data_IF_195390204657
#
_entry.id   IF_195390204657
#
_cell.length_a   1.000
_cell.length_b   1.000
_cell.length_c   1.000
_cell.angle_alpha   90.00
_cell.angle_beta   90.00
_cell.angle_gamma   90.00
#
_symmetry.space_group_name_H-M   'P 1'
#
loop_
_entity.id
_entity.type
_entity.pdbx_description
1 polymer ?
#
# COMPACT_ATOMS: atom_id res chain seq x y z
N UNK A 1 4.79 -8.95 5.25
CA UNK A 1 5.47 -9.52 4.54
C UNK A 1 6.66 -9.60 4.99
N UNK A 2 7.64 -10.69 5.18
CA UNK A 2 8.63 -11.32 5.79
C UNK A 2 9.79 -11.78 4.76
N UNK A 3 10.90 -12.05 4.70
CA UNK A 3 11.88 -12.35 4.43
C UNK A 3 12.96 -12.88 5.01
N UNK A 4 13.14 -14.12 5.35
CA UNK A 4 14.03 -14.54 6.47
C UNK A 4 14.48 -16.15 5.99
N UNK A 5 15.11 -16.42 6.43
CA UNK A 5 15.13 -18.20 6.93
C UNK A 5 14.18 -19.07 6.99
N UNK A 6 13.72 -19.94 6.06
CA UNK A 6 12.47 -20.85 5.89
C UNK A 6 13.03 -22.36 5.69
N UNK A 7 12.44 -23.17 6.10
CA UNK A 7 12.32 -24.65 5.79
C UNK A 7 11.35 -24.77 4.61
N UNK A 8 11.11 -25.91 3.62
CA UNK A 8 9.87 -25.96 2.83
C UNK A 8 10.07 -27.23 2.40
N UNK A 9 9.01 -28.33 3.02
CA UNK A 9 9.09 -29.82 2.31
C UNK A 9 7.40 -29.76 1.30
N UNK A 10 7.24 -30.79 0.73
CA UNK A 10 6.01 -31.09 0.14
C UNK A 10 4.75 -30.60 0.93
N UNK A 11 4.84 -30.41 2.05
CA UNK A 11 3.34 -30.52 2.91
C UNK A 11 3.82 -29.34 4.26
N UNK A 12 4.58 -29.05 4.39
CA UNK A 12 4.58 -28.16 5.80
C UNK A 12 5.97 -26.82 4.78
N UNK A 13 5.97 -25.44 5.65
CA UNK A 13 6.81 -24.73 5.78
C UNK A 13 7.09 -24.22 7.42
N UNK A 14 8.14 -23.99 7.53
CA UNK A 14 8.87 -23.48 9.26
C UNK A 14 9.87 -22.64 9.22
N UNK A 15 9.81 -21.73 9.88
CA UNK A 15 10.80 -20.77 9.88
C UNK A 15 10.97 -19.89 10.54
N UNK A 16 12.04 -18.82 10.84
CA UNK A 16 11.54 -17.74 10.78
C UNK A 16 10.99 -16.14 10.71
N UNK A 17 10.89 -16.63 9.07
CA UNK A 17 9.80 -15.76 8.00
C UNK A 17 8.56 -15.75 8.54
N UNK A 18 7.97 -17.00 8.99
CA UNK A 18 6.39 -17.33 8.92
C UNK A 18 6.21 -16.61 10.26
N UNK A 19 6.97 -17.18 11.54
CA UNK A 19 7.06 -16.50 13.16
C UNK A 19 6.82 -14.80 12.66
N UNK A 20 7.85 -14.01 11.60
CA UNK A 20 7.81 -12.91 11.77
C UNK A 20 6.30 -12.26 10.88
N UNK A 21 6.16 -12.79 9.84
CA UNK A 21 4.58 -12.55 9.08
C UNK A 21 3.65 -12.82 10.09
N UNK A 22 3.48 -13.50 11.23
CA UNK A 22 2.68 -13.80 12.08
C UNK A 22 2.75 -12.31 13.38
N UNK A 23 3.92 -12.32 13.56
CA UNK A 23 4.04 -11.15 14.38
C UNK A 23 3.82 -9.80 13.81
N UNK A 24 4.18 -9.60 12.31
CA UNK A 24 3.97 -8.08 11.96
C UNK A 24 1.96 -8.05 11.67
N UNK A 25 1.59 -9.18 11.26
CA UNK A 25 0.08 -9.34 10.98
C UNK A 25 -0.64 -8.99 12.44
N UNK A 26 -0.18 -9.53 13.79
CA UNK A 26 -0.95 -9.69 14.75
C UNK A 26 -0.75 -8.42 15.82
N UNK A 27 0.61 -7.54 15.59
CA UNK A 27 0.67 -7.07 16.19
C UNK A 27 1.00 -5.54 15.73
N UNK A 28 1.99 -5.61 14.48
CA UNK A 28 2.24 -4.32 13.77
C UNK A 28 1.00 -3.79 12.83
N UNK A 29 0.44 -4.52 11.80
CA UNK A 29 -0.35 -3.84 11.04
C UNK A 29 -1.64 -3.78 11.63
N UNK A 30 -1.81 -2.34 12.15
CA UNK A 30 -3.29 -2.05 12.59
C UNK A 30 -3.88 -1.39 11.31
N UNK A 31 -3.64 -1.38 9.88
CA UNK A 31 -4.49 -1.34 9.25
C UNK A 31 -4.44 -2.02 8.09
N UNK A 32 -5.94 -2.12 7.09
CA UNK A 32 -5.62 -3.19 6.40
C UNK A 32 -4.74 -3.25 4.59
N UNK A 33 -3.32 -3.91 5.85
CA UNK A 33 -2.09 -3.44 4.43
C UNK A 33 -1.38 -4.34 4.59
N UNK A 34 -0.56 -4.63 3.23
CA UNK A 34 0.38 -5.59 3.26
C UNK A 34 1.82 -4.54 3.98
N UNK A 35 2.27 -4.65 4.85
CA UNK A 35 3.19 -3.75 5.65
C UNK A 35 4.78 -4.84 5.68
N UNK A 36 5.95 -4.23 5.57
CA UNK A 36 7.06 -5.06 5.06
C UNK A 36 7.48 -5.19 6.77
N UNK A 37 8.34 -6.08 6.65
CA UNK A 37 9.59 -6.49 7.96
C UNK A 37 10.80 -5.75 8.23
N UNK A 38 11.42 -5.31 8.77
CA UNK A 38 12.49 -4.71 9.10
C UNK A 38 13.33 -5.18 7.94
N UNK A 39 13.73 -6.68 8.00
CA UNK A 39 14.79 -7.34 6.94
C UNK A 39 14.06 -6.82 5.66
N UNK A 40 12.95 -7.35 5.30
CA UNK A 40 12.47 -6.64 4.00
C UNK A 40 12.59 -5.15 3.16
N UNK A 41 12.61 -4.63 4.19
CA UNK A 41 12.74 -3.11 4.24
C UNK A 41 14.30 -2.88 3.53
N UNK A 42 14.87 -3.45 4.36
CA UNK A 42 16.30 -3.25 4.66
C UNK A 42 16.81 -3.72 3.02
N UNK A 43 16.01 -4.89 2.19
CA UNK A 43 16.48 -5.65 1.22
C UNK A 43 15.65 -4.71 -0.25
N UNK A 44 14.24 -4.23 0.23
CA UNK A 44 14.62 -2.88 -0.95
C UNK A 44 15.13 -1.85 -0.77
N UNK A 45 15.54 -1.05 0.26
CA UNK A 45 16.39 -0.12 -0.22
C UNK A 45 17.92 -0.20 -0.48
N UNK A 46 18.02 -1.91 -0.86
CA UNK A 46 19.70 -2.24 -0.90
C UNK A 46 19.04 -2.71 -2.48
N UNK A 47 18.07 -3.16 -3.01
CA UNK A 47 18.05 -3.07 -4.46
C UNK A 47 17.53 -1.88 -5.36
N UNK A 48 16.41 -0.95 -4.41
CA UNK A 48 16.76 0.91 -5.03
C UNK A 48 18.05 0.61 -5.67
N UNK A 49 19.54 0.50 -4.44
CA UNK A 49 20.47 1.27 -5.10
C UNK A 49 21.21 0.60 -6.52
N UNK A 50 20.60 -0.50 -6.86
CA UNK A 50 21.12 -1.26 -8.09
C UNK A 50 20.69 -1.04 -9.31
N UNK A 51 19.40 -0.05 -9.69
CA UNK A 51 19.11 0.76 -10.46
C UNK A 51 20.38 2.09 -10.75
N UNK A 52 20.57 1.72 -12.00
CA UNK A 52 22.01 3.08 -12.31
C UNK A 52 21.32 3.98 -13.44
N UNK A 53 20.23 4.42 -12.36
CA UNK A 53 19.61 5.92 -12.74
C UNK A 53 18.62 5.74 -13.52
N UNK A 54 17.85 4.23 -14.19
CA UNK A 54 16.41 4.02 -14.35
C UNK A 54 15.73 3.89 -13.05
N UNK A 55 14.49 4.36 -13.16
CA UNK A 55 12.98 4.32 -12.09
C UNK A 55 13.34 2.60 -12.03
N UNK A 56 13.41 2.48 -10.48
CA UNK A 56 13.66 1.77 -9.80
C UNK A 56 12.31 0.84 -9.07
N UNK A 57 11.51 -0.44 -10.00
CA UNK A 57 10.11 -0.41 -9.74
C UNK A 57 9.42 -0.19 -8.33
N UNK A 58 10.38 -0.25 -7.33
CA UNK A 58 10.30 -1.05 -5.64
C UNK A 58 9.54 0.89 -5.65
N UNK A 59 10.16 2.17 -6.30
CA UNK A 59 9.60 3.51 -5.79
C UNK A 59 8.03 3.53 -6.25
N UNK A 60 7.55 2.91 -7.11
CA UNK A 60 6.39 2.69 -7.76
C UNK A 60 5.31 1.78 -6.40
N UNK A 61 5.57 0.71 -6.32
CA UNK A 61 5.32 -0.30 -6.12
C UNK A 61 5.09 -0.70 -4.29
N UNK A 62 5.78 0.40 -3.56
CA UNK A 62 6.03 0.36 -1.92
C UNK A 62 6.45 2.46 -1.94
N UNK A 63 5.10 2.47 -0.49
CA UNK A 63 4.98 3.55 0.17
C UNK A 63 5.63 3.40 1.61
N UNK A 64 6.14 4.52 1.63
CA UNK A 64 6.41 4.36 3.44
C UNK A 64 4.95 5.65 4.82
N UNK A 65 4.52 4.73 5.21
CA UNK A 65 3.46 5.02 5.83
C UNK A 65 4.41 6.50 6.98
N UNK A 66 3.10 6.85 7.70
CA UNK A 66 3.23 7.87 9.16
C UNK A 66 4.50 7.66 10.31
N UNK A 67 3.97 6.54 10.60
CA UNK A 67 4.87 5.49 11.06
C UNK A 67 6.04 5.04 11.07
N UNK A 68 6.59 5.67 9.49
CA UNK A 68 8.00 5.07 9.14
C UNK A 68 8.25 3.80 8.04
N UNK A 69 7.36 2.74 8.66
CA UNK A 69 6.97 1.50 7.99
C UNK A 69 6.62 1.62 6.50
N UNK A 70 7.18 0.68 5.98
CA UNK A 70 6.75 0.36 4.33
C UNK A 70 5.87 -0.48 4.21
N UNK A 71 5.13 -0.27 2.63
CA UNK A 71 4.05 -1.50 2.58
C UNK A 71 3.47 -1.22 1.31
N UNK A 72 2.64 -2.15 0.59
CA UNK A 72 2.72 -2.27 -0.91
C UNK A 72 1.95 -1.03 -0.99
N UNK A 73 1.75 -0.47 -2.27
CA UNK A 73 1.52 0.58 -2.76
C UNK A 73 0.35 0.03 -3.42
N UNK A 74 -0.67 -1.14 -3.55
CA UNK A 74 -1.17 -1.80 -4.09
C UNK A 74 -2.34 -0.88 -5.39
N UNK A 75 -3.10 0.18 -4.87
CA UNK A 75 -3.34 0.74 -5.32
C UNK A 75 -2.78 1.36 -7.45
N UNK A 76 -1.79 1.25 -6.94
CA UNK A 76 -0.67 1.54 -8.39
C UNK A 76 -1.36 0.39 -9.50
N UNK A 77 -1.67 -0.95 -9.53
CA UNK A 77 -2.35 -1.98 -10.28
C UNK A 77 -3.42 -1.32 -10.59
N UNK A 78 -3.70 -0.16 -10.28
CA UNK A 78 -5.17 0.53 -11.27
C UNK A 78 -4.58 1.54 -12.20
N UNK A 79 -3.36 1.29 -12.61
CA UNK A 79 -2.49 1.59 -13.85
C UNK A 79 -2.16 0.77 -14.88
N UNK A 80 -3.06 0.42 -15.79
CA UNK A 80 -2.85 -0.90 -16.84
C UNK A 80 -2.09 -0.33 -17.98
N UNK A 81 -1.24 -0.82 -17.94
CA UNK A 81 -0.24 -0.82 -19.44
C UNK A 81 -1.13 -1.10 -20.40
N UNK A 82 -1.60 -0.16 -21.58
CA UNK A 82 -2.11 -0.48 -22.68
C UNK A 82 -1.29 -0.35 -23.89
N UNK A 83 -1.58 -0.89 -25.13
CA UNK A 83 -0.95 -1.09 -25.81
C UNK A 83 -0.17 0.22 -26.65
N UNK A 84 -0.90 1.63 -26.56
CA UNK A 84 -0.68 2.78 -27.03
C UNK A 84 0.21 3.77 -25.47
N UNK A 85 -0.37 3.46 -24.48
CA UNK A 85 -0.59 4.35 -23.55
C UNK A 85 -0.73 3.71 -22.17
N UNK A 86 -0.56 3.74 -20.74
CA UNK A 86 -0.68 3.58 -19.58
C UNK A 86 -2.37 3.99 -19.50
N UNK A 87 -3.44 3.36 -19.12
CA UNK A 87 -4.56 4.11 -18.65
C UNK A 87 -5.13 3.51 -17.09
N UNK A 88 -5.57 4.50 -16.78
CA UNK A 88 -6.50 4.13 -15.33
C UNK A 88 -7.86 3.73 -14.95
N UNK A 89 -7.53 2.57 -14.57
CA UNK A 89 -8.76 1.51 -14.47
C UNK A 89 -9.40 2.40 -13.28
N UNK A 90 -10.65 3.46 -13.70
CA UNK A 90 -11.52 3.99 -12.98
C UNK A 90 -12.63 3.07 -12.50
N UNK A 91 -12.99 2.17 -12.75
CA UNK A 91 -13.71 0.99 -12.56
C UNK A 91 -13.62 0.61 -11.05
N UNK A 92 -11.86 -0.45 -11.07
CA UNK A 92 -11.23 -0.50 -10.06
C UNK A 92 -11.55 0.17 -8.59
N UNK A 93 -11.06 1.65 -9.04
CA UNK A 93 -10.69 2.76 -8.22
C UNK A 93 -12.05 3.20 -6.85
N UNK A 94 -13.07 3.13 -8.84
CA UNK A 94 -14.45 3.67 -8.19
C UNK A 94 -14.96 2.31 -7.08
N UNK A 95 -14.92 1.08 -7.02
CA UNK A 95 -15.08 0.33 -6.39
C UNK A 95 -14.40 0.27 -4.87
N UNK A 96 -13.28 0.37 -5.23
CA UNK A 96 -12.26 0.57 -3.60
C UNK A 96 -13.26 1.88 -3.11
N UNK A 97 -13.29 2.98 -3.52
CA UNK A 97 -13.91 4.22 -2.75
C UNK A 97 -15.25 3.96 -2.23
N UNK A 98 -15.92 2.98 -2.91
CA UNK A 98 -17.69 2.47 -2.04
C UNK A 98 -17.06 1.88 -0.99
N UNK A 99 -16.37 0.45 -1.32
CA UNK A 99 -15.75 0.03 0.11
C UNK A 99 -15.49 0.60 1.45
N UNK A 100 -14.72 1.52 0.66
CA UNK A 100 -14.48 2.74 2.03
C UNK A 100 -15.15 3.19 3.12
N UNK A 101 -16.07 3.88 1.58
CA UNK A 101 -16.82 4.56 2.32
C UNK A 101 -18.42 3.95 2.97
N UNK A 102 -18.50 2.44 2.68
CA UNK A 102 -19.06 1.63 2.71
C UNK A 102 -18.95 1.26 4.31
N UNK A 103 -17.40 0.98 4.59
CA UNK A 103 -16.99 0.41 5.49
C UNK A 103 -16.61 1.76 6.66
N UNK A 104 -16.65 3.23 6.68
CA UNK A 104 -16.65 4.44 7.38
C UNK A 104 -18.10 4.21 7.91
N UNK A 105 -18.91 3.90 6.93
CA UNK A 105 -20.80 4.29 7.58
C UNK A 105 -20.56 3.16 8.56
N UNK A 106 -20.41 2.16 8.13
CA UNK A 106 -20.69 0.49 8.82
C UNK A 106 -20.13 0.63 10.50
N UNK A 107 -19.22 1.14 10.56
CA UNK A 107 -18.40 1.12 11.61
C UNK A 107 -17.59 2.53 12.05
N UNK A 108 -18.42 3.66 11.77
CA UNK A 108 -18.93 4.76 12.75
C UNK A 108 -18.94 4.57 14.64
N UNK A 109 -19.25 3.60 14.61
CA UNK A 109 -19.61 3.41 16.51
C UNK A 109 -18.89 2.52 17.03
N UNK A 110 -17.37 2.45 15.98
CA UNK A 110 -16.28 1.32 16.60
C UNK A 110 -15.12 1.95 16.44
N UNK A 111 -14.34 2.95 17.01
CA UNK A 111 -13.31 3.62 16.91
C UNK A 111 -12.36 2.81 16.32
N UNK A 112 -11.60 1.84 17.35
CA UNK A 112 -10.19 0.96 16.32
C UNK A 112 -11.10 0.25 15.00
N UNK A 113 -12.03 0.21 14.49
CA UNK A 113 -12.17 -0.54 13.25
C UNK A 113 -12.19 0.86 12.39
N UNK A 114 -12.88 1.89 12.92
CA UNK A 114 -12.98 3.31 11.82
C UNK A 114 -11.81 3.68 11.45
N UNK A 115 -11.26 3.78 12.18
CA UNK A 115 -9.69 4.07 12.33
C UNK A 115 -8.83 3.82 11.38
N UNK A 116 -8.89 2.40 11.18
CA UNK A 116 -8.58 1.42 10.26
C UNK A 116 -9.11 1.85 8.35
N UNK A 117 -10.37 2.18 8.49
CA UNK A 117 -10.80 2.60 7.43
C UNK A 117 -10.55 4.62 6.86
N UNK A 118 -10.96 5.16 8.30
CA UNK A 118 -10.18 6.44 7.94
C UNK A 118 -8.79 6.64 7.35
N UNK A 119 -7.75 5.67 7.47
CA UNK A 119 -6.38 5.23 7.24
C UNK A 119 -6.37 4.98 5.89
N UNK A 120 -7.51 4.18 5.52
CA UNK A 120 -7.41 3.70 3.54
C UNK A 120 -8.31 4.75 3.17
N UNK A 121 -8.93 5.71 3.74
CA UNK A 121 -9.48 7.10 2.87
C UNK A 121 -8.71 7.86 2.28
N UNK A 122 -7.76 8.09 3.60
CA UNK A 122 -6.30 9.05 3.17
C UNK A 122 -5.38 8.65 2.05
N UNK A 123 -5.39 7.04 2.42
CA UNK A 123 -4.46 6.52 1.14
C UNK A 123 -5.39 6.99 0.09
N UNK A 124 -6.40 6.23 -0.31
CA UNK A 124 -7.04 6.22 -1.63
C UNK A 124 -7.29 7.60 -1.93
N UNK A 125 -6.89 8.80 -1.33
CA UNK A 125 -7.14 10.17 -1.86
C UNK A 125 -5.76 10.39 -2.03
N UNK A 126 -5.04 9.91 -1.31
CA UNK A 126 -3.25 10.05 -1.48
C UNK A 126 -2.82 9.78 -3.24
N UNK A 127 -3.37 8.30 -3.23
CA UNK A 127 -3.51 7.88 -4.75
C UNK A 127 -3.93 8.62 -5.78
N UNK A 128 -5.22 9.06 -5.60
CA UNK A 128 -6.39 10.04 -6.34
C UNK A 128 -5.26 11.01 -6.92
N UNK A 129 -4.62 11.50 -5.97
CA UNK A 129 -3.72 12.78 -6.24
C UNK A 129 -2.73 12.61 -7.40
N UNK A 130 -2.35 11.01 -6.92
CA UNK A 130 -0.84 10.66 -7.74
C UNK A 130 -1.31 10.73 -9.57
N UNK A 131 -2.98 10.70 -9.30
CA UNK A 131 -3.36 9.73 -10.78
C UNK A 131 -4.01 10.92 -11.43
N UNK A 132 -4.27 11.63 -10.78
CA UNK A 132 -5.50 12.98 -11.05
C UNK A 132 -5.18 13.65 -12.45
N UNK A 133 -3.92 13.68 -13.39
CA UNK A 133 -3.38 13.71 -14.93
C UNK A 133 -4.24 12.90 -15.93
N UNK A 134 -4.54 11.54 -15.44
CA UNK A 134 -5.21 10.64 -16.53
C UNK A 134 -6.93 10.61 -16.92
N UNK A 135 -6.51 11.17 -18.05
CA UNK A 135 -7.86 11.53 -18.71
C UNK A 135 -9.20 10.58 -18.31
N UNK A 136 -9.06 9.12 -17.72
CA UNK A 136 -10.39 8.14 -16.74
C UNK A 136 -10.55 9.03 -15.82
N UNK A 137 -9.69 9.19 -15.23
CA UNK A 137 -9.93 10.21 -13.28
C UNK A 137 -10.51 11.55 -13.48
N UNK A 138 -11.69 11.28 -12.35
CA UNK A 138 -12.16 12.50 -12.06
C UNK A 138 -12.31 12.57 -10.58
N UNK A 139 -12.58 14.09 -10.09
CA UNK A 139 -12.60 14.48 -8.80
C UNK A 139 -13.82 13.50 -7.83
N UNK A 140 -14.40 13.54 -8.32
CA UNK A 140 -16.19 12.70 -7.70
C UNK A 140 -15.12 11.23 -7.16
N UNK A 141 -14.17 10.50 -7.69
CA UNK A 141 -13.29 9.26 -7.08
C UNK A 141 -12.35 9.58 -6.01
N UNK A 142 -12.58 10.49 -5.37
CA UNK A 142 -12.16 10.68 -4.21
C UNK A 142 -12.90 10.48 -3.14
N UNK A 143 -12.67 9.88 -1.90
CA UNK A 143 -13.63 9.81 -0.52
C UNK A 143 -13.48 11.21 -0.04
N UNK A 144 -15.03 11.64 -0.19
CA UNK A 144 -15.75 13.17 0.42
C UNK A 144 -14.98 13.58 1.66
N UNK A 145 -14.62 12.61 2.39
CA UNK A 145 -14.73 12.81 3.94
C UNK A 145 -12.74 13.18 4.49
N UNK A 146 -12.27 14.34 4.87
CA UNK A 146 -11.24 14.68 5.00
C UNK A 146 -11.42 13.98 6.53
N UNK A 147 -10.51 12.95 6.82
CA UNK A 147 -11.06 12.05 8.33
C UNK A 147 -9.82 12.55 9.31
N UNK A 148 -8.34 12.50 8.64
CA UNK A 148 -7.81 11.98 9.07
C UNK A 148 -6.06 13.05 8.19
N UNK A 149 -4.57 13.96 9.05
CA UNK A 149 -3.72 14.31 7.93
C UNK A 149 -3.26 12.77 8.00
N UNK A 150 -2.95 12.19 7.05
CA UNK A 150 -1.84 11.09 7.10
C UNK A 150 -1.01 11.42 6.21
N UNK A 151 0.59 11.27 5.88
CA UNK A 151 1.11 11.48 5.17
C UNK A 151 1.68 10.51 4.73
N UNK A 152 1.87 10.02 3.66
CA UNK A 152 2.76 9.08 2.68
C UNK A 152 3.58 9.73 2.05
N UNK A 153 4.61 8.99 2.14
CA UNK A 153 5.81 9.26 1.13
C UNK A 153 6.51 8.14 0.23
N UNK A 154 7.29 8.79 -0.91
CA UNK A 154 7.70 7.76 -2.05
C UNK A 154 8.88 7.27 -1.14
N UNK A 155 9.35 6.33 -1.38
CA UNK A 155 10.60 5.61 -0.83
C UNK A 155 11.47 6.36 -2.26
N UNK A 156 12.93 6.89 -2.07
CA UNK A 156 13.53 7.08 -2.57
C UNK A 156 15.24 6.70 -2.51
N UNK A 157 16.12 6.41 -3.53
CA UNK A 157 17.48 6.10 -2.89
C UNK A 157 17.71 6.70 -2.26
N UNK A 158 18.54 6.09 -0.94
CA UNK A 158 19.33 7.00 0.19
C UNK A 158 20.65 7.52 -0.88
N UNK A 159 21.32 8.52 -1.37
CA UNK A 159 22.74 9.20 -1.01
C UNK A 159 23.52 8.23 -0.23
#
# INVERSE_FOLDING_TARGET
MAVDQLFMDGNSVYGMALLTAHDLESKVAVNPIVVLCDNTMKLVDKHIGYYSGEAAPQVRDVLKGPDGRYFLNYLTECIIEGDDREYLDAKSLRRHKKQVESALKAYASIPTVFSKFAWLAEYHNYFCDTVSGYPEYNEAMKVSATICAVQFQRITKKK
#
